data_IF_828458981276
#
_entry.id   IF_828458981276
#
_cell.length_a   1.000
_cell.length_b   1.000
_cell.length_c   1.000
_cell.angle_alpha   90.00
_cell.angle_beta   90.00
_cell.angle_gamma   90.00
#
_symmetry.space_group_name_H-M   'P 1'
#
loop_
_entity.id
_entity.type
_entity.pdbx_description
1 polymer ?
#
# COMPACT_ATOMS: atom_id res chain seq x y z
N UNK A 1 21.28 20.99 -11.49
CA UNK A 1 20.45 20.49 -12.02
C UNK A 1 18.93 21.26 -11.30
N UNK A 2 17.96 22.10 -12.37
CA UNK A 2 17.07 22.81 -12.35
C UNK A 2 15.95 21.78 -11.20
N UNK A 3 15.93 21.86 -9.42
CA UNK A 3 14.88 21.23 -9.15
C UNK A 3 13.68 21.86 -9.60
N UNK A 4 12.48 20.78 -10.00
CA UNK A 4 11.40 20.95 -10.54
C UNK A 4 10.52 21.63 -9.83
N UNK A 5 10.09 23.19 -9.52
CA UNK A 5 9.49 23.22 -8.22
C UNK A 5 7.73 23.13 -8.99
N UNK A 6 7.12 22.75 -8.20
CA UNK A 6 5.54 22.57 -8.07
C UNK A 6 5.40 23.29 -7.26
N UNK A 7 4.28 24.76 -7.88
CA UNK A 7 3.69 25.86 -7.09
C UNK A 7 2.50 25.21 -6.13
N UNK A 8 2.06 25.90 -5.46
CA UNK A 8 1.22 25.72 -4.51
C UNK A 8 -0.28 26.10 -5.58
N UNK A 9 -1.52 25.63 -5.58
CA UNK A 9 -2.65 25.79 -6.08
C UNK A 9 -2.96 27.11 -5.11
N UNK A 10 -2.76 27.47 -4.19
CA UNK A 10 -2.96 28.79 -3.52
C UNK A 10 -1.31 29.34 -3.56
N UNK A 11 -1.85 30.76 -4.51
CA UNK A 11 -0.19 31.51 -4.47
C UNK A 11 -0.04 31.83 -3.01
N UNK A 12 -0.70 32.43 -1.77
CA UNK A 12 -0.77 32.81 -0.60
C UNK A 12 0.38 31.46 0.32
N UNK A 13 -0.28 30.31 -0.22
CA UNK A 13 0.52 29.16 0.57
C UNK A 13 2.10 28.81 -0.21
N UNK A 14 2.17 29.40 -0.94
CA UNK A 14 3.36 28.62 -2.09
C UNK A 14 4.87 28.64 -1.41
N UNK A 15 4.75 29.93 -0.45
CA UNK A 15 6.74 29.84 0.46
C UNK A 15 6.21 28.93 1.50
N UNK A 16 4.86 28.55 2.20
CA UNK A 16 5.11 27.60 3.44
C UNK A 16 5.20 26.32 2.49
N UNK A 17 4.48 25.75 1.50
CA UNK A 17 4.30 24.83 0.55
C UNK A 17 6.09 24.01 0.31
N UNK A 18 6.75 25.18 -0.15
CA UNK A 18 8.11 25.18 -0.55
C UNK A 18 8.52 24.96 0.98
N UNK A 19 8.69 25.30 1.96
CA UNK A 19 8.83 25.20 3.28
C UNK A 19 8.59 23.87 3.90
N UNK A 20 7.57 23.26 3.46
CA UNK A 20 6.90 22.21 3.92
C UNK A 20 7.84 21.19 3.32
N UNK A 21 7.98 21.15 2.06
CA UNK A 21 8.41 20.51 1.01
C UNK A 21 10.05 19.90 1.47
N UNK A 22 10.52 21.15 1.48
CA UNK A 22 11.91 21.05 1.48
C UNK A 22 12.45 19.88 3.17
N UNK A 23 11.75 20.46 3.86
CA UNK A 23 11.38 20.15 5.40
C UNK A 23 10.98 18.10 5.26
N UNK A 24 10.22 17.92 4.41
CA UNK A 24 9.92 16.72 4.17
C UNK A 24 11.08 15.84 3.33
N UNK A 25 11.48 16.65 2.43
CA UNK A 25 12.65 15.81 1.97
C UNK A 25 14.08 15.65 2.33
N UNK A 26 14.46 16.35 3.03
CA UNK A 26 15.64 15.84 4.89
C UNK A 26 15.32 15.20 5.82
N UNK A 27 13.89 15.43 5.85
CA UNK A 27 13.88 14.10 6.79
C UNK A 27 13.29 12.91 6.02
N UNK A 28 12.78 12.87 4.85
CA UNK A 28 12.48 11.16 4.12
C UNK A 28 13.77 10.92 3.95
N UNK A 29 15.13 11.90 3.34
CA UNK A 29 16.27 10.85 3.15
C UNK A 29 16.83 10.54 4.30
N UNK A 30 16.37 10.69 5.81
CA UNK A 30 17.24 10.82 6.96
C UNK A 30 16.23 9.73 7.70
N UNK A 31 15.37 9.37 7.52
CA UNK A 31 14.62 8.04 7.53
C UNK A 31 14.81 6.80 6.77
N UNK A 32 14.74 7.12 5.27
CA UNK A 32 15.52 6.29 4.91
C UNK A 32 16.60 5.64 4.47
N UNK A 33 17.82 6.12 5.49
CA UNK A 33 19.09 5.89 5.96
C UNK A 33 19.63 5.14 7.01
N UNK A 34 18.17 4.76 8.03
CA UNK A 34 18.88 3.98 9.01
C UNK A 34 19.68 4.23 9.85
N UNK A 35 19.14 5.30 10.66
CA UNK A 35 19.95 5.30 12.48
C UNK A 35 18.95 6.11 13.12
N UNK A 36 17.88 5.56 12.99
CA UNK A 36 16.60 6.07 14.17
C UNK A 36 15.17 5.38 13.97
N UNK A 37 15.39 3.99 15.21
CA UNK A 37 13.64 3.61 15.69
C UNK A 37 13.11 4.92 16.45
N UNK A 38 11.80 5.52 15.87
CA UNK A 38 11.18 6.59 16.54
C UNK A 38 11.70 8.35 16.51
N UNK A 39 11.79 9.22 15.29
CA UNK A 39 12.02 10.16 15.05
C UNK A 39 10.69 10.87 14.89
N UNK A 40 9.72 11.23 15.88
CA UNK A 40 8.27 11.96 15.27
C UNK A 40 9.32 12.96 14.00
N UNK A 41 7.91 13.00 12.86
CA UNK A 41 8.37 13.94 11.90
C UNK A 41 8.49 15.75 12.09
N UNK A 42 9.28 16.19 12.05
CA UNK A 42 9.46 17.41 12.78
C UNK A 42 8.42 18.72 11.64
N UNK A 43 8.24 18.16 10.43
CA UNK A 43 7.24 18.92 9.64
C UNK A 43 6.16 18.92 10.10
N UNK A 44 5.88 17.99 11.09
CA UNK A 44 4.37 18.01 11.38
C UNK A 44 3.10 19.42 11.61
N UNK A 45 3.67 19.80 12.88
CA UNK A 45 3.44 21.02 13.02
C UNK A 45 2.92 22.42 11.86
N UNK A 46 4.08 22.37 10.60
CA UNK A 46 3.74 23.04 9.37
C UNK A 46 2.80 22.45 8.50
N UNK A 47 2.37 21.09 8.65
CA UNK A 47 1.16 20.05 7.91
C UNK A 47 0.14 20.39 8.73
N UNK A 48 0.01 20.97 9.87
CA UNK A 48 -1.07 21.49 10.35
C UNK A 48 -1.69 22.97 10.10
N UNK A 49 -0.82 23.55 9.59
CA UNK A 49 -0.69 25.13 9.18
C UNK A 49 -1.25 25.01 7.99
N UNK A 50 -1.31 24.24 6.73
CA UNK A 50 -1.65 23.58 5.93
C UNK A 50 -3.00 23.05 5.74
N UNK A 51 -3.98 23.02 6.98
CA UNK A 51 -5.02 22.46 6.95
C UNK A 51 -6.04 24.03 7.13
N UNK A 52 -6.72 24.46 6.31
CA UNK A 52 -8.00 25.10 6.64
C UNK A 52 -9.05 24.84 7.64
N UNK A 53 -8.74 25.95 8.76
CA UNK A 53 -10.26 25.14 9.35
C UNK A 53 -12.18 25.54 8.39
N UNK A 54 -11.96 24.19 8.29
CA UNK A 54 -13.19 23.79 7.20
C UNK A 54 -14.71 24.49 8.02
N UNK A 55 -15.11 26.02 7.57
CA UNK A 55 -16.55 26.15 7.46
C UNK A 55 -16.82 25.68 6.34
N UNK A 56 -17.58 24.26 6.23
CA UNK A 56 -18.60 25.07 5.57
C UNK A 56 -18.53 24.57 3.89
N UNK A 57 -18.33 23.05 3.26
CA UNK A 57 -19.43 22.95 2.51
C UNK A 57 -20.07 21.74 1.94
N UNK A 58 -20.86 20.51 1.96
CA UNK A 58 -20.97 19.12 1.74
C UNK A 58 -20.64 19.26 0.06
N UNK A 59 -20.03 17.92 0.10
CA UNK A 59 -19.96 17.17 -1.21
C UNK A 59 -19.21 15.90 -0.51
N UNK A 60 -20.35 14.81 -0.28
CA UNK A 60 -20.42 13.07 -0.05
C UNK A 60 -19.04 12.94 -0.61
N UNK A 61 -17.89 12.56 0.35
CA UNK A 61 -16.72 11.55 -0.40
C UNK A 61 -16.71 10.51 0.91
N UNK A 62 -17.43 9.42 1.45
CA UNK A 62 -16.76 8.53 2.31
C UNK A 62 -15.83 8.96 3.40
N UNK A 63 -15.84 9.71 4.54
CA UNK A 63 -15.22 9.89 5.71
C UNK A 63 -16.14 9.28 6.72
N UNK A 64 -16.33 8.00 7.02
CA UNK A 64 -17.33 7.20 7.66
C UNK A 64 -16.68 5.79 8.06
N UNK A 65 -15.95 5.48 7.74
CA UNK A 65 -15.19 3.61 7.60
C UNK A 65 -14.03 3.49 8.32
N UNK A 66 -13.79 4.33 9.50
CA UNK A 66 -12.74 4.37 9.86
C UNK A 66 -12.68 3.32 11.37
N UNK A 67 -13.65 3.68 12.28
CA UNK A 67 -14.27 3.45 13.03
C UNK A 67 -13.81 1.60 13.59
N UNK A 68 -14.63 0.97 13.56
CA UNK A 68 -14.52 -0.64 13.12
C UNK A 68 -13.55 -1.83 12.85
N UNK A 69 -12.73 -0.81 11.55
CA UNK A 69 -11.78 -1.82 11.10
C UNK A 69 -10.38 -1.93 11.77
N UNK A 70 -10.14 -0.54 12.45
CA UNK A 70 -9.23 -0.21 13.35
C UNK A 70 -9.35 -0.81 14.62
N UNK A 71 -10.46 -0.80 14.65
CA UNK A 71 -10.75 -0.98 16.10
C UNK A 71 -10.50 -2.85 16.25
N UNK A 72 -10.72 -3.37 15.39
CA UNK A 72 -10.01 -5.03 15.24
C UNK A 72 -8.71 -5.31 15.38
N UNK A 73 -8.26 -4.55 14.69
CA UNK A 73 -6.43 -4.76 14.32
C UNK A 73 -5.93 -4.15 15.76
N UNK A 74 -5.93 -3.01 16.27
CA UNK A 74 -5.63 -3.02 17.34
C UNK A 74 -5.96 -3.74 18.60
N UNK A 75 -6.99 -4.41 18.44
CA UNK A 75 -7.56 -5.23 19.51
C UNK A 75 -6.72 -6.89 19.37
N UNK A 76 -6.58 -7.10 17.77
CA UNK A 76 -5.39 -8.19 17.47
C UNK A 76 -3.87 -7.78 18.48
N UNK A 77 -3.12 -6.79 18.03
CA UNK A 77 -2.24 -5.46 18.53
C UNK A 77 -1.90 -6.03 19.59
N UNK A 78 -3.01 -5.02 20.56
CA UNK A 78 -3.23 -5.59 22.42
C UNK A 78 -2.56 -6.59 22.59
N UNK A 79 -3.58 -7.79 22.06
CA UNK A 79 -3.45 -9.34 22.38
C UNK A 79 -2.27 -9.71 22.23
N UNK A 80 -1.52 -10.12 21.05
CA UNK A 80 -0.25 -10.38 20.81
C UNK A 80 1.12 -9.42 22.00
N UNK A 81 0.90 -8.17 22.11
CA UNK A 81 2.01 -7.44 22.49
C UNK A 81 1.77 -8.34 24.29
N UNK A 82 0.73 -7.91 24.62
CA UNK A 82 0.55 -8.72 25.84
C UNK A 82 0.68 -9.84 26.36
N UNK A 83 0.76 -10.86 24.87
CA UNK A 83 1.34 -12.35 24.86
C UNK A 83 2.89 -12.63 24.78
N UNK A 84 3.29 -11.71 23.96
CA UNK A 84 4.74 -11.69 24.14
C UNK A 84 5.46 -11.18 25.30
N UNK A 85 4.85 -10.01 26.18
CA UNK A 85 5.30 -9.31 27.41
C UNK A 85 5.26 -10.52 28.46
N UNK A 86 4.11 -11.08 28.51
CA UNK A 86 3.49 -12.66 29.61
C UNK A 86 4.76 -13.75 28.94
N UNK A 87 5.45 -14.19 27.83
CA UNK A 87 5.97 -14.38 27.43
C UNK A 87 7.51 -14.57 27.86
N UNK A 88 7.92 -13.14 27.62
CA UNK A 88 9.10 -12.91 28.34
C UNK A 88 9.18 -12.50 30.33
N UNK A 89 8.06 -12.66 30.26
CA UNK A 89 8.37 -12.21 31.96
C UNK A 89 8.45 -14.19 32.45
N UNK A 90 7.67 -14.86 31.64
CA UNK A 90 8.03 -16.14 31.80
C UNK A 90 9.39 -16.78 31.82
N UNK A 91 9.98 -16.51 30.61
CA UNK A 91 11.62 -16.40 30.50
C UNK A 91 12.57 -15.75 31.59
N UNK A 92 12.29 -14.78 32.30
CA UNK A 92 12.84 -14.09 33.51
C UNK A 92 12.57 -14.81 34.07
N UNK A 93 11.23 -15.76 34.83
CA UNK A 93 10.75 -16.55 36.05
C UNK A 93 11.72 -17.68 36.16
N UNK A 94 11.82 -18.68 34.83
CA UNK A 94 12.39 -19.37 34.61
C UNK A 94 14.40 -19.49 34.18
N UNK A 95 14.80 -18.21 33.77
CA UNK A 95 16.10 -18.31 33.96
C UNK A 95 16.81 -17.53 35.24
N UNK A 96 15.62 -16.98 36.44
CA UNK A 96 16.44 -17.19 37.68
C UNK A 96 15.33 -17.83 38.80
N UNK A 97 14.84 -18.81 37.92
CA UNK A 97 14.07 -19.76 38.89
C UNK A 97 14.92 -20.32 40.63
N UNK A 98 13.69 -20.25 41.32
CA UNK A 98 13.62 -20.16 42.46
C UNK A 98 12.52 -21.49 43.25
N UNK A 99 12.54 -22.51 44.14
CA UNK A 99 11.57 -22.90 45.17
C UNK A 99 10.38 -21.68 44.94
N UNK A 100 10.56 -20.64 45.19
CA UNK A 100 9.56 -19.73 45.88
C UNK A 100 8.52 -19.52 44.40
N UNK A 101 9.54 -19.21 43.46
CA UNK A 101 8.77 -19.03 42.04
C UNK A 101 8.05 -19.94 41.15
N UNK A 102 7.91 -21.31 41.61
CA UNK A 102 7.21 -22.08 41.28
C UNK A 102 5.59 -22.08 40.88
N UNK A 103 5.21 -21.54 42.16
CA UNK A 103 3.77 -20.81 41.79
C UNK A 103 3.73 -19.73 40.53
N UNK A 104 3.82 -18.75 40.72
CA UNK A 104 4.16 -17.75 39.47
C UNK A 104 4.56 -18.26 38.36
N UNK A 105 5.03 -19.01 38.07
CA UNK A 105 5.79 -19.99 37.00
C UNK A 105 4.42 -20.42 36.21
N UNK A 106 3.87 -21.78 36.93
CA UNK A 106 2.53 -21.96 36.68
C UNK A 106 1.57 -21.52 36.26
N UNK A 107 1.15 -20.08 37.26
CA UNK A 107 0.30 -19.34 36.65
C UNK A 107 0.37 -18.72 35.27
N UNK A 108 1.59 -17.98 35.14
CA UNK A 108 2.24 -18.04 34.20
C UNK A 108 2.44 -18.42 32.76
N UNK A 109 1.98 -20.16 32.74
CA UNK A 109 2.25 -20.92 31.73
C UNK A 109 0.05 -21.07 31.67
N UNK A 110 -0.26 -21.21 32.53
CA UNK A 110 -2.15 -21.06 32.37
C UNK A 110 -1.95 -19.68 31.25
N UNK A 111 -1.65 -18.54 31.93
CA UNK A 111 -2.00 -17.13 31.32
C UNK A 111 -1.29 -17.22 29.89
N UNK A 112 -0.33 -17.85 29.45
CA UNK A 112 -0.30 -18.27 28.24
C UNK A 112 -0.46 -19.17 27.50
N UNK A 113 -1.16 -20.30 27.76
CA UNK A 113 -2.30 -20.98 27.27
C UNK A 113 -3.55 -20.56 27.10
N UNK A 114 -4.29 -19.41 27.81
CA UNK A 114 -5.60 -18.66 27.51
C UNK A 114 -5.46 -17.62 26.50
N UNK A 115 -3.52 -17.08 26.33
CA UNK A 115 -3.60 -16.15 25.41
C UNK A 115 -3.61 -16.87 23.98
N UNK A 116 -3.21 -18.24 23.70
CA UNK A 116 -3.01 -19.06 22.87
C UNK A 116 -4.50 -19.24 22.58
N UNK A 117 -5.12 -19.28 23.18
CA UNK A 117 -6.80 -19.83 23.05
C UNK A 117 -7.24 -18.43 22.65
N UNK A 118 -7.39 -17.09 23.07
CA UNK A 118 -7.78 -16.31 22.92
C UNK A 118 -7.52 -15.64 21.16
N UNK A 119 -5.97 -16.06 20.53
CA UNK A 119 -5.30 -15.92 19.61
C UNK A 119 -6.32 -16.13 18.41
N UNK A 120 -6.36 -17.49 18.66
CA UNK A 120 -7.08 -18.68 18.00
C UNK A 120 -8.70 -18.44 17.75
N UNK A 121 -8.81 -17.92 18.59
CA UNK A 121 -10.46 -17.18 18.66
C UNK A 121 -10.55 -15.98 17.56
N UNK A 122 -9.34 -14.90 18.19
CA UNK A 122 -9.24 -13.72 16.89
C UNK A 122 -9.02 -13.73 15.79
N UNK A 123 -8.65 -14.89 15.37
CA UNK A 123 -7.96 -15.20 14.27
C UNK A 123 -9.28 -15.34 12.81
N UNK A 124 -10.73 -15.99 13.75
CA UNK A 124 -11.71 -16.10 12.63
C UNK A 124 -11.94 -14.66 12.30
N UNK A 125 -11.79 -13.38 12.79
CA UNK A 125 -12.23 -12.33 12.87
C UNK A 125 -11.37 -11.63 11.32
N UNK A 126 -10.15 -12.58 10.76
CA UNK A 126 -9.22 -11.60 9.69
C UNK A 126 -9.65 -12.77 8.47
N UNK A 127 -10.96 -13.56 8.56
CA UNK A 127 -11.01 -14.52 6.84
C UNK A 127 -10.40 -13.36 6.16
N UNK A 128 -11.41 -12.72 5.53
CA UNK A 128 -11.25 -11.77 5.02
C UNK A 128 -9.86 -11.16 4.32
N UNK A 129 -8.78 -11.32 4.99
CA UNK A 129 -7.59 -10.75 5.02
C UNK A 129 -7.03 -11.67 4.47
N UNK A 130 -6.32 -11.45 3.06
CA UNK A 130 -5.22 -12.84 2.50
C UNK A 130 -3.98 -11.75 2.63
N UNK A 131 -3.15 -12.92 2.66
CA UNK A 131 -1.50 -12.44 3.26
C UNK A 131 -0.61 -13.15 1.99
N UNK A 132 -0.39 -11.94 1.31
CA UNK A 132 0.68 -13.03 0.54
C UNK A 132 1.76 -13.89 0.35
N UNK A 133 2.02 -14.95 -0.02
CA UNK A 133 2.90 -15.83 0.76
C UNK A 133 4.54 -15.60 0.32
N UNK A 134 4.73 -14.66 -0.58
CA UNK A 134 5.55 -13.86 -1.06
C UNK A 134 6.55 -13.06 0.08
N UNK A 135 5.27 -12.37 0.82
CA UNK A 135 5.59 -11.59 2.16
C UNK A 135 6.04 -12.35 3.30
N UNK A 136 5.84 -13.50 3.55
CA UNK A 136 6.32 -14.59 4.30
C UNK A 136 7.95 -14.26 4.18
N UNK A 137 8.57 -14.00 3.41
CA UNK A 137 10.09 -14.35 2.97
C UNK A 137 10.71 -13.09 3.68
N UNK A 138 10.12 -11.94 3.13
CA UNK A 138 10.44 -10.43 3.99
C UNK A 138 10.11 -11.03 5.41
N UNK A 139 9.22 -11.19 6.64
CA UNK A 139 9.54 -11.78 7.85
C UNK A 139 10.30 -12.78 8.54
N UNK A 140 10.60 -13.68 7.85
CA UNK A 140 11.56 -14.74 8.30
C UNK A 140 12.74 -14.36 8.07
N UNK A 141 13.09 -12.43 7.06
CA UNK A 141 14.48 -12.43 7.21
C UNK A 141 14.81 -11.38 7.80
N UNK A 142 13.64 -10.85 8.38
CA UNK A 142 13.59 -9.62 9.20
C UNK A 142 13.57 -8.57 8.53
N UNK A 143 13.10 -8.54 7.13
CA UNK A 143 12.94 -7.30 6.59
C UNK A 143 11.52 -6.78 6.62
N UNK A 144 11.47 -5.52 6.73
CA UNK A 144 10.54 -4.67 6.54
C UNK A 144 9.28 -5.33 5.66
N UNK A 145 8.03 -5.35 5.75
CA UNK A 145 6.68 -5.94 4.91
C UNK A 145 6.39 -4.79 3.70
N UNK A 146 6.67 -3.30 4.16
CA UNK A 146 6.65 -2.23 3.61
C UNK A 146 7.59 -2.52 2.13
N UNK A 147 8.86 -3.03 2.18
CA UNK A 147 9.35 -3.20 0.82
C UNK A 147 8.87 -4.08 -0.12
N UNK A 148 8.62 -5.22 0.04
CA UNK A 148 7.37 -5.79 -0.63
C UNK A 148 6.23 -5.47 -1.36
N UNK A 149 5.71 -4.06 -0.33
CA UNK A 149 4.45 -3.22 -0.93
C UNK A 149 5.09 -2.73 -2.12
N UNK A 150 6.32 -2.14 -1.73
CA UNK A 150 6.60 -1.02 -2.49
C UNK A 150 7.75 -1.50 -3.90
N UNK A 151 8.21 -2.74 -3.64
CA UNK A 151 8.39 -3.74 -4.77
C UNK A 151 7.35 -3.73 -5.86
N UNK A 152 6.52 -4.55 -5.46
CA UNK A 152 4.85 -5.06 -5.89
C UNK A 152 4.11 -3.44 -6.69
N UNK A 153 4.08 -2.40 -5.96
CA UNK A 153 4.15 -1.10 -7.08
C UNK A 153 5.19 -0.76 -7.84
N UNK A 154 6.58 -0.76 -7.81
CA UNK A 154 7.08 -0.60 -8.89
C UNK A 154 7.54 -1.64 -10.11
N UNK A 155 7.06 -2.84 -9.57
CA UNK A 155 6.90 -3.51 -10.95
C UNK A 155 5.70 -3.78 -11.97
N UNK A 156 4.74 -3.06 -11.09
CA UNK A 156 3.52 -3.06 -11.37
C UNK A 156 4.02 -1.40 -12.50
N UNK A 157 3.96 -0.06 -11.85
CA UNK A 157 4.32 0.53 -12.57
C UNK A 157 5.28 0.54 -14.05
N UNK A 158 6.31 -0.45 -13.56
CA UNK A 158 7.10 -0.60 -15.22
C UNK A 158 6.71 -1.17 -16.04
N UNK A 159 5.76 -2.64 -15.48
CA UNK A 159 4.84 -3.37 -16.40
C UNK A 159 3.99 -2.66 -17.58
N UNK A 160 3.53 -1.77 -16.88
CA UNK A 160 2.36 -0.71 -17.13
C UNK A 160 2.55 -0.21 -18.40
N UNK A 161 4.11 0.50 -17.62
CA UNK A 161 5.37 1.68 -19.13
C UNK A 161 5.50 0.77 -20.03
N UNK A 162 5.56 -0.65 -19.55
CA UNK A 162 6.38 -2.17 -21.03
C UNK A 162 4.92 -2.12 -21.91
N UNK A 163 3.77 -2.05 -21.24
CA UNK A 163 2.66 -2.68 -21.90
C UNK A 163 2.26 -1.78 -22.97
N UNK A 164 2.08 -0.14 -22.08
CA UNK A 164 1.98 0.96 -23.22
C UNK A 164 3.27 1.35 -24.19
N UNK A 165 4.04 1.13 -23.85
CA UNK A 165 5.16 1.19 -24.90
C UNK A 165 4.74 0.07 -25.82
N UNK A 166 4.79 -1.07 -25.60
CA UNK A 166 4.27 -2.08 -26.96
C UNK A 166 3.21 -1.86 -27.87
N UNK A 167 2.14 -1.28 -26.96
CA UNK A 167 0.65 -0.82 -27.89
C UNK A 167 0.64 0.41 -28.16
N UNK A 168 1.83 1.20 -28.27
CA UNK A 168 1.83 2.44 -29.09
C UNK A 168 3.02 1.89 -30.18
N UNK A 169 3.92 0.85 -30.40
CA UNK A 169 4.87 0.40 -31.26
C UNK A 169 3.60 -0.66 -31.70
N UNK A 170 2.90 -1.36 -31.43
CA UNK A 170 1.41 -2.15 -32.30
C UNK A 170 1.14 -1.20 -33.31
N UNK A 171 0.08 0.17 -32.90
CA UNK A 171 -0.22 1.02 -33.26
C UNK A 171 0.25 1.24 -34.74
N UNK A 172 1.88 2.28 -34.24
CA UNK A 172 2.44 2.38 -35.58
C UNK A 172 2.63 1.62 -36.10
N UNK A 173 3.20 0.29 -35.82
CA UNK A 173 3.27 -0.63 -37.38
C UNK A 173 2.26 -0.87 -37.51
N UNK A 174 1.08 -1.19 -37.10
CA UNK A 174 -0.24 -0.98 -38.24
C UNK A 174 -0.30 0.18 -38.97
N UNK A 175 -0.51 1.21 -38.72
CA UNK A 175 -0.21 2.43 -39.46
C UNK A 175 0.77 1.96 -40.48
N UNK A 176 1.93 2.16 -40.07
CA UNK A 176 2.81 1.88 -41.40
C UNK A 176 2.65 1.46 -42.51
N UNK A 177 2.21 -0.40 -41.25
CA UNK A 177 1.67 -1.28 -42.66
C UNK A 177 0.66 -1.11 -43.58
N UNK A 178 -0.76 -0.55 -42.92
CA UNK A 178 -1.51 0.06 -43.55
C UNK A 178 -1.33 1.29 -44.95
N UNK A 179 -0.35 1.76 -44.61
CA UNK A 179 0.68 2.71 -45.51
C UNK A 179 0.99 2.53 -46.64
N UNK A 180 1.93 1.30 -46.49
CA UNK A 180 2.59 0.86 -47.23
C UNK A 180 1.94 -0.08 -47.90
N UNK A 181 0.93 -1.12 -47.64
CA UNK A 181 0.03 -1.99 -48.44
C UNK A 181 -1.24 -1.20 -49.82
N UNK A 182 -1.53 0.21 -48.65
CA UNK A 182 -2.04 0.99 -49.51
C UNK A 182 -1.63 2.03 -51.04
N UNK A 183 -0.40 2.07 -50.87
CA UNK A 183 0.95 1.89 -52.09
C UNK A 183 0.79 0.86 -52.82
N UNK A 184 1.16 -0.62 -52.44
CA UNK A 184 1.42 -1.39 -53.39
C UNK A 184 0.33 -1.97 -54.00
N UNK A 185 -0.90 -2.02 -53.05
CA UNK A 185 -2.01 -2.73 -53.06
C UNK A 185 -3.45 -2.37 -52.61
N UNK A 186 -3.68 -1.01 -53.55
CA UNK A 186 -4.86 -0.32 -53.42
C UNK A 186 -6.22 -0.92 -53.53
N UNK A 187 -6.56 -1.72 -54.21
CA UNK A 187 -7.70 -2.18 -54.47
C UNK A 187 -7.97 -3.59 -53.39
N UNK A 188 -6.91 -4.04 -53.01
CA UNK A 188 -6.92 -5.06 -51.42
C UNK A 188 -7.71 -4.01 -50.41
N UNK A 189 -6.71 -3.26 -49.98
CA UNK A 189 -6.73 -2.10 -49.32
C UNK A 189 -8.02 -1.65 -48.81
N UNK A 190 -8.88 -1.05 -50.23
CA UNK A 190 -10.50 -0.54 -49.92
C UNK A 190 -11.11 -1.98 -49.27
N UNK A 191 -10.82 -2.80 -49.88
CA UNK A 191 -11.62 -4.53 -49.50
C UNK A 191 -11.67 -4.65 -47.92
N UNK A 192 -10.60 -4.42 -48.03
CA UNK A 192 -10.04 -4.58 -46.51
C UNK A 192 -10.63 -3.63 -45.42
N UNK A 193 -10.45 -2.22 -45.69
CA UNK A 193 -11.44 -0.93 -45.16
C UNK A 193 -12.81 -1.57 -44.66
N UNK A 194 -13.49 -1.70 -45.49
CA UNK A 194 -14.94 -1.97 -46.11
C UNK A 194 -15.61 -2.98 -44.83
N UNK A 195 -14.25 -4.00 -44.69
CA UNK A 195 -14.87 -5.73 -43.88
C UNK A 195 -14.19 -5.32 -42.53
N UNK A 196 -13.14 -4.41 -42.20
CA UNK A 196 -13.14 -4.07 -40.60
C UNK A 196 -14.29 -3.41 -40.38
N UNK A 197 -14.50 -2.18 -41.07
CA UNK A 197 -15.39 -1.20 -40.57
C UNK A 197 -16.92 -1.78 -39.96
N UNK A 198 -17.23 -3.28 -41.00
CA UNK A 198 -18.49 -4.12 -40.10
C UNK A 198 -18.03 -4.92 -38.65
N UNK A 199 -16.99 -4.82 -38.31
CA UNK A 199 -16.51 -5.67 -37.51
C UNK A 199 -16.34 -5.00 -36.02
N UNK A 200 -15.98 -4.14 -36.22
CA UNK A 200 -16.06 -3.03 -34.44
C UNK A 200 -17.52 -2.34 -34.07
N UNK A 201 -18.10 -2.98 -33.54
CA UNK A 201 -18.47 -2.43 -31.97
C UNK A 201 -17.35 -2.49 -31.10
N UNK A 202 -16.25 -1.29 -30.93
CA UNK A 202 -15.37 -1.26 -29.90
C UNK A 202 -16.29 -1.90 -28.79
N UNK A 203 -15.57 -2.27 -27.69
CA UNK A 203 -15.98 -2.50 -26.14
C UNK A 203 -15.92 -0.94 -25.74
N UNK A 204 -17.08 -0.82 -25.53
CA UNK A 204 -17.16 0.43 -24.11
C UNK A 204 -16.71 0.01 -23.62
N UNK A 205 -15.47 0.67 -22.72
CA UNK A 205 -15.09 1.12 -20.82
C UNK A 205 -16.23 0.17 -19.87
N UNK A 206 -16.86 -0.73 -19.88
CA UNK A 206 -17.82 -1.05 -18.92
C UNK A 206 -16.93 -1.04 -17.95
N UNK A 207 -17.14 -0.35 -17.01
CA UNK A 207 -16.75 -0.48 -15.34
C UNK A 207 -16.69 -1.95 -15.28
N UNK A 208 -15.86 -2.32 -14.28
CA UNK A 208 -15.52 -3.86 -13.99
C UNK A 208 -15.66 -3.53 -12.14
N UNK A 209 -16.99 -3.68 -12.04
CA UNK A 209 -17.07 -3.91 -10.90
C UNK A 209 -17.27 -5.84 -11.38
N UNK A 210 -16.36 -6.87 -10.57
CA UNK A 210 -16.08 -7.84 -10.33
C UNK A 210 -16.04 -7.91 -9.02
N UNK A 211 -17.41 -8.55 -8.53
CA UNK A 211 -17.43 -9.37 -6.99
C UNK A 211 -16.91 -10.14 -7.14
N UNK A 212 -15.41 -10.61 -6.49
CA UNK A 212 -14.79 -11.72 -6.30
C UNK A 212 -15.54 -12.79 -5.20
N UNK A 213 -16.24 -13.82 -5.93
CA UNK A 213 -16.94 -14.73 -5.04
C UNK A 213 -16.35 -16.08 -5.92
N UNK A 214 -15.42 -17.10 -5.55
CA UNK A 214 -14.98 -18.18 -5.36
C UNK A 214 -13.86 -18.13 -4.65
#
# INVERSE_FOLDING_TARGET
MTERYMPSIFPECDNLKQTYDKCFSDFFEKFISTETSAISNPCELKSNLMDPPLMGSMSNASVLQETATDTRYNQLEQTLENFQENARQMGIIASDFTTRSQEPLNQKIHTLISGLHELDHLKNQFMDVKIPLELLEYLDQGKNPQLYTKECLERTLNKNKEMNGKIEMYKKFRAMLLKELGEEMPNDMVLYRNLRDRKDPSPQHENYNEDASD
#
